data_IF_258156810427
#
_entry.id   IF_258156810427
#
_cell.length_a   1.000
_cell.length_b   1.000
_cell.length_c   1.000
_cell.angle_alpha   90.00
_cell.angle_beta   90.00
_cell.angle_gamma   90.00
#
_symmetry.space_group_name_H-M   'P 1'
#
loop_
_entity.id
_entity.type
_entity.pdbx_description
1 polymer ?
#
# COMPACT_ATOMS: atom_id res chain seq x y z
N UNK A 1 -9.73 -3.15 -11.00
CA UNK A 1 -8.40 -3.68 -10.33
C UNK A 1 -8.30 -5.30 -10.26
N UNK A 2 -9.29 -6.57 -10.47
CA UNK A 2 -9.12 -7.66 -10.58
C UNK A 2 -9.17 -8.10 -12.13
N UNK A 3 -9.65 -7.72 -12.88
CA UNK A 3 -9.46 -8.15 -14.50
C UNK A 3 -8.32 -7.90 -14.94
N UNK A 4 -7.57 -6.67 -14.71
CA UNK A 4 -6.47 -6.33 -15.02
C UNK A 4 -5.17 -7.25 -14.26
N UNK A 5 -5.69 -7.31 -13.30
CA UNK A 5 -4.47 -8.86 -12.26
C UNK A 5 -4.45 -10.11 -12.76
N UNK A 6 -5.79 -10.58 -13.66
CA UNK A 6 -5.93 -11.85 -13.64
C UNK A 6 -5.42 -12.04 -15.17
N UNK A 7 -5.52 -11.02 -16.16
CA UNK A 7 -4.97 -10.45 -17.53
C UNK A 7 -3.52 -10.55 -17.20
N UNK A 8 -2.57 -9.92 -16.35
CA UNK A 8 -1.30 -9.82 -16.46
C UNK A 8 -1.08 -11.35 -15.37
N UNK A 9 -2.03 -11.64 -14.92
CA UNK A 9 -0.56 -13.70 -14.65
C UNK A 9 -0.86 -14.36 -15.68
N UNK A 10 -2.01 -14.32 -16.58
CA UNK A 10 -1.93 -15.04 -17.51
C UNK A 10 -0.54 -14.80 -18.57
N UNK A 11 -0.46 -13.33 -19.06
CA UNK A 11 0.52 -13.29 -19.54
C UNK A 11 1.96 -13.81 -19.10
N UNK A 12 1.83 -13.84 -17.23
CA UNK A 12 3.39 -13.90 -17.17
C UNK A 12 3.22 -15.69 -16.58
N UNK A 13 2.37 -16.39 -17.07
CA UNK A 13 2.09 -18.13 -17.41
C UNK A 13 2.10 -18.22 -15.48
N UNK A 14 1.50 -17.40 -14.60
CA UNK A 14 0.94 -17.13 -13.15
C UNK A 14 -0.86 -17.36 -13.15
N UNK A 15 -0.29 -17.26 -11.77
CA UNK A 15 -2.34 -16.99 -11.36
C UNK A 15 -2.04 -15.61 -10.35
N UNK A 16 -3.28 -15.23 -10.37
CA UNK A 16 -3.31 -13.34 -9.83
C UNK A 16 -2.97 -13.79 -7.99
N UNK A 17 -3.42 -15.10 -7.51
CA UNK A 17 -2.71 -15.15 -6.17
C UNK A 17 -1.12 -15.22 -5.95
N UNK A 18 -0.77 -15.05 -6.85
CA UNK A 18 0.47 -15.27 -6.79
C UNK A 18 1.45 -13.71 -7.22
N UNK A 19 0.19 -12.76 -7.39
CA UNK A 19 1.31 -11.73 -7.50
C UNK A 19 1.32 -10.83 -5.85
N UNK A 20 2.14 -9.96 -6.37
CA UNK A 20 1.86 -8.46 -5.50
C UNK A 20 1.18 -7.27 -6.52
N UNK A 21 0.21 -6.81 -5.53
CA UNK A 21 -0.72 -5.86 -6.16
C UNK A 21 -0.01 -4.57 -5.34
N UNK A 22 -0.16 -3.81 -6.18
CA UNK A 22 0.62 -2.27 -5.74
C UNK A 22 0.37 -1.16 -6.43
N UNK A 23 0.34 -0.15 -5.60
CA UNK A 23 -0.01 1.15 -6.33
C UNK A 23 0.52 2.78 -5.48
N UNK A 24 0.70 3.73 -6.23
CA UNK A 24 0.70 4.89 -5.79
C UNK A 24 -0.36 5.81 -5.58
N UNK A 25 -0.58 6.21 -4.57
CA UNK A 25 -1.27 7.33 -3.82
C UNK A 25 -3.13 6.45 -3.99
N UNK A 26 -4.29 7.52 -5.00
CA UNK A 26 -5.73 6.29 -5.32
C UNK A 26 -5.40 5.08 -6.02
N UNK A 27 -3.61 4.64 -6.58
CA UNK A 27 -4.19 3.61 -7.14
C UNK A 27 -3.27 2.63 -6.37
N UNK A 28 -3.02 2.81 -5.51
CA UNK A 28 -2.88 1.93 -4.15
C UNK A 28 -3.83 1.77 -2.95
N UNK A 29 -4.24 2.36 -2.82
CA UNK A 29 -5.76 2.67 -1.79
C UNK A 29 -6.70 1.89 -3.14
N UNK A 30 -6.88 1.80 -4.23
CA UNK A 30 -8.35 0.83 -5.07
C UNK A 30 -7.23 -0.59 -4.89
N UNK A 31 -6.29 -0.80 -5.29
CA UNK A 31 -5.42 -2.04 -4.78
C UNK A 31 -5.94 -2.91 -3.54
N UNK A 32 -5.85 -1.55 -2.82
CA UNK A 32 -6.02 -1.90 -1.24
C UNK A 32 -7.17 -2.41 -1.09
N UNK A 33 -8.42 -1.82 -1.62
CA UNK A 33 -9.99 -2.17 -1.50
C UNK A 33 -10.10 -3.43 -2.20
N UNK A 34 -9.86 -3.35 -3.46
CA UNK A 34 -9.96 -4.97 -4.37
C UNK A 34 -9.65 -6.24 -3.65
N UNK A 35 -8.29 -6.03 -2.53
CA UNK A 35 -7.60 -7.35 -1.49
C UNK A 35 -8.59 -7.56 -0.61
N UNK A 36 -9.33 -6.34 0.18
CA UNK A 36 -10.41 -6.21 1.01
C UNK A 36 -11.19 -6.88 0.36
N UNK A 37 -11.87 -6.71 -0.73
CA UNK A 37 -13.36 -7.19 -1.13
C UNK A 37 -12.93 -8.84 -1.91
N UNK A 38 -12.01 -8.92 -1.48
CA UNK A 38 -11.85 -10.63 -1.78
C UNK A 38 -10.76 -11.35 -2.95
N UNK A 39 -10.34 -10.29 -3.58
CA UNK A 39 -9.26 -9.97 -4.62
C UNK A 39 -7.91 -11.12 -3.74
N UNK A 40 -7.43 -12.08 -3.99
CA UNK A 40 -6.85 -13.23 -3.73
C UNK A 40 -5.14 -11.79 -4.30
N UNK A 41 -3.62 -11.79 -3.46
CA UNK A 41 -2.65 -11.67 -3.70
C UNK A 41 -1.95 -11.94 -2.87
N UNK A 42 -0.12 -12.13 -2.94
CA UNK A 42 0.70 -12.68 -1.92
C UNK A 42 1.15 -11.21 -1.31
N UNK A 43 0.77 -9.90 -0.95
CA UNK A 43 0.91 -9.10 -0.68
C UNK A 43 0.35 -7.58 -1.51
N UNK A 44 0.62 -6.43 -0.68
CA UNK A 44 0.30 -5.21 -1.06
C UNK A 44 1.51 -4.41 -1.02
N UNK A 45 1.86 -3.45 -2.16
CA UNK A 45 2.67 -2.23 -2.15
C UNK A 45 2.06 -0.95 -1.90
N UNK A 46 1.94 -0.48 -0.99
CA UNK A 46 1.31 0.90 -0.85
C UNK A 46 2.12 2.09 -0.90
N UNK A 47 2.36 2.98 -1.72
CA UNK A 47 3.45 4.12 -1.89
C UNK A 47 2.58 5.01 -1.78
N UNK A 48 2.85 6.17 -0.73
CA UNK A 48 1.79 7.50 -0.11
C UNK A 48 0.42 7.13 -0.42
N UNK A 49 0.02 6.21 0.46
CA UNK A 49 -1.57 5.99 0.81
C UNK A 49 -1.84 7.07 1.18
N UNK A 50 -3.34 7.30 0.31
CA UNK A 50 -4.08 9.08 0.74
C UNK A 50 -5.25 8.50 2.31
N UNK A 51 -4.64 8.55 3.33
CA UNK A 51 -5.16 7.90 4.27
C UNK A 51 -6.44 8.95 4.53
N UNK A 52 -6.44 10.64 4.24
CA UNK A 52 -7.68 11.42 4.54
C UNK A 52 -7.19 12.23 3.29
N UNK A 53 -8.37 13.17 3.15
CA UNK A 53 -8.02 14.25 2.38
C UNK A 53 -7.32 15.36 3.06
N UNK A 54 -6.47 15.83 2.33
CA UNK A 54 -5.35 17.02 2.99
C UNK A 54 -6.36 18.15 4.06
N UNK A 55 -7.45 18.31 3.85
CA UNK A 55 -8.38 19.61 4.72
C UNK A 55 -8.78 18.75 5.49
N UNK A 56 -9.16 17.47 5.42
CA UNK A 56 -10.37 17.01 5.93
C UNK A 56 -9.61 15.40 6.94
N UNK A 57 -8.91 15.68 8.02
CA UNK A 57 -8.27 14.73 8.39
C UNK A 57 -9.29 13.48 9.53
N UNK A 58 -10.52 14.18 9.75
CA UNK A 58 -11.50 13.17 10.06
C UNK A 58 -12.48 12.26 9.62
N UNK A 59 -11.69 12.59 7.77
CA UNK A 59 -12.75 11.60 6.66
C UNK A 59 -11.84 10.72 6.10
N UNK A 60 -11.44 9.51 7.22
CA UNK A 60 -10.28 8.49 6.79
C UNK A 60 -10.92 7.71 6.31
N UNK A 61 -10.20 6.98 5.27
CA UNK A 61 -10.56 6.16 4.47
C UNK A 61 -9.97 4.49 4.50
N UNK A 62 -10.47 3.86 5.90
CA UNK A 62 -9.51 2.66 6.42
C UNK A 62 -10.88 1.82 6.67
N UNK A 63 -12.13 2.13 6.11
CA UNK A 63 -13.55 1.19 6.81
C UNK A 63 -12.79 -0.05 6.15
N UNK A 64 -11.77 -0.60 4.79
CA UNK A 64 -12.16 -1.62 4.71
C UNK A 64 -10.20 -2.43 5.20
N UNK A 65 -9.54 -1.68 6.13
CA UNK A 65 -8.42 -2.58 6.61
C UNK A 65 -8.54 -3.62 7.17
N UNK A 66 -10.03 -3.92 8.20
CA UNK A 66 -10.28 -5.20 8.88
C UNK A 66 -9.95 -6.26 8.01
N UNK A 67 -9.95 -6.13 6.91
CA UNK A 67 -10.86 -7.22 5.75
C UNK A 67 -9.30 -7.45 5.00
N UNK A 68 -8.16 -6.55 4.70
CA UNK A 68 -7.43 -7.30 4.41
C UNK A 68 -6.22 -7.94 5.53
N UNK A 69 -5.70 -9.23 4.96
CA UNK A 69 -5.18 -10.48 5.53
C UNK A 69 -4.09 -10.42 4.71
N UNK A 70 -3.54 -10.16 3.83
CA UNK A 70 -2.28 -10.34 3.43
C UNK A 70 -1.20 -9.13 3.85
N UNK A 71 0.34 -9.43 3.40
CA UNK A 71 1.25 -8.72 4.41
C UNK A 71 1.22 -6.93 3.36
N UNK A 72 1.68 -6.37 4.04
CA UNK A 72 1.68 -5.21 3.38
C UNK A 72 2.61 -4.19 3.44
N UNK A 73 3.01 -2.91 3.02
CA UNK A 73 4.25 -2.68 3.09
C UNK A 73 3.42 -1.08 2.69
N UNK A 74 3.92 -0.16 3.55
CA UNK A 74 3.38 1.12 3.20
C UNK A 74 4.65 1.91 3.22
N UNK A 75 4.99 2.92 2.50
CA UNK A 75 6.12 3.94 1.78
C UNK A 75 5.72 5.22 2.25
N UNK A 76 6.04 5.70 2.80
CA UNK A 76 5.36 7.46 2.73
C UNK A 76 6.20 8.44 3.21
N UNK A 77 6.26 9.64 2.44
CA UNK A 77 6.86 10.59 3.36
C UNK A 77 6.26 11.36 4.80
N UNK A 78 7.25 11.73 5.78
CA UNK A 78 6.75 11.82 6.94
C UNK A 78 5.77 13.29 6.85
N UNK A 79 5.98 14.06 5.99
CA UNK A 79 5.59 15.09 5.85
C UNK A 79 4.23 15.15 4.23
N UNK A 80 4.00 13.91 4.41
CA UNK A 80 2.42 13.82 3.73
C UNK A 80 1.61 14.39 4.27
N UNK A 81 0.90 15.34 3.74
CA UNK A 81 -0.52 15.72 3.81
C UNK A 81 -1.78 15.23 3.85
N UNK A 82 -1.46 14.11 3.52
CA UNK A 82 -2.54 12.91 3.16
C UNK A 82 -2.30 11.81 4.37
N UNK A 83 -1.80 11.98 4.85
CA UNK A 83 -1.52 11.59 6.40
C UNK A 83 -0.03 11.42 6.97
N UNK A 84 -0.16 11.70 8.43
CA UNK A 84 1.20 11.47 9.12
C UNK A 84 1.41 10.29 10.05
N UNK A 85 3.19 9.86 10.23
CA UNK A 85 3.50 8.97 11.09
C UNK A 85 2.70 8.78 12.02
N UNK A 86 2.07 9.84 13.12
CA UNK A 86 1.14 9.55 13.85
C UNK A 86 -0.33 9.10 13.73
N UNK A 87 -0.63 9.48 12.47
CA UNK A 87 -2.12 9.09 11.71
C UNK A 87 -1.74 7.46 11.55
N UNK A 88 -1.07 7.31 10.77
CA UNK A 88 -0.93 5.79 10.38
C UNK A 88 -0.81 5.37 11.69
N UNK A 89 -0.15 5.30 12.67
CA UNK A 89 0.13 4.29 13.39
C UNK A 89 -1.03 4.12 14.71
N UNK A 90 -1.75 5.06 14.56
CA UNK A 90 -3.36 5.10 14.93
C UNK A 90 -4.21 3.99 14.32
N UNK A 91 -4.25 3.68 12.74
CA UNK A 91 -5.08 3.36 11.79
C UNK A 91 -4.13 1.79 11.19
N UNK A 92 -2.94 1.65 11.96
CA UNK A 92 -2.49 0.50 10.58
C UNK A 92 -2.83 -0.58 11.49
N UNK A 93 -2.62 -0.63 12.97
CA UNK A 93 -3.35 -2.02 13.78
C UNK A 93 -4.75 -2.34 12.82
N UNK A 94 -5.56 -1.63 12.67
CA UNK A 94 -6.71 -2.26 12.03
C UNK A 94 -6.13 -3.47 10.80
N UNK A 95 -5.65 -3.48 10.19
CA UNK A 95 -5.04 -4.71 9.10
C UNK A 95 -4.71 -5.60 9.82
N UNK A 96 -5.42 -6.98 9.43
CA UNK A 96 -4.85 -8.15 9.98
C UNK A 96 -4.06 -8.69 9.64
N UNK A 97 -3.32 -8.66 8.55
CA UNK A 97 -2.09 -9.05 7.83
C UNK A 97 -0.62 -8.01 8.57
N UNK A 98 0.45 -8.96 8.33
CA UNK A 98 1.77 -8.18 9.02
C UNK A 98 1.82 -6.36 7.96
N UNK A 99 2.17 -5.76 8.89
CA UNK A 99 2.34 -4.40 8.28
C UNK A 99 3.85 -3.99 8.34
N UNK A 100 4.59 -3.73 7.31
CA UNK A 100 5.89 -2.86 7.58
C UNK A 100 5.79 -1.51 7.03
N UNK A 101 6.31 -0.72 7.23
CA UNK A 101 5.93 0.82 7.31
C UNK A 101 7.47 1.40 6.86
N UNK A 102 7.77 2.01 5.74
CA UNK A 102 9.19 2.61 5.39
C UNK A 102 8.76 4.44 5.31
N UNK A 103 9.36 5.49 6.39
CA UNK A 103 9.12 6.62 6.59
C UNK A 103 10.31 7.14 5.80
N UNK A 104 9.58 8.05 4.93
CA UNK A 104 10.97 8.91 4.13
C UNK A 104 10.99 10.26 4.56
N UNK A 105 12.09 10.66 5.39
CA UNK A 105 12.10 11.66 5.79
C UNK A 105 12.40 12.91 4.96
N UNK A 106 11.46 14.35 5.61
CA UNK A 106 10.96 15.36 4.67
C UNK A 106 10.65 15.16 3.49
N UNK A 107 9.84 13.82 3.07
CA UNK A 107 9.16 13.91 1.64
C UNK A 107 7.75 14.40 2.31
N UNK A 108 7.14 14.47 1.45
CA UNK A 108 5.66 14.89 0.91
C UNK A 108 5.17 13.84 0.27
N UNK A 109 3.95 14.32 -0.33
CA UNK A 109 3.36 12.85 -0.91
C UNK A 109 3.43 13.12 -2.53
N UNK A 110 3.98 14.02 -3.01
CA UNK A 110 4.42 13.36 -4.19
C UNK A 110 6.12 12.93 -4.49
N UNK A 111 6.57 12.19 -3.42
CA UNK A 111 7.83 11.86 -3.26
C UNK A 111 9.16 12.08 -3.91
N UNK A 112 9.19 13.22 -4.32
CA UNK A 112 9.98 14.11 -5.50
C UNK A 112 11.59 13.25 -4.86
N UNK A 113 12.14 12.69 -6.11
CA UNK A 113 13.71 12.61 -5.69
C UNK A 113 13.78 11.29 -5.08
N UNK A 114 12.52 10.27 -4.89
CA UNK A 114 12.91 9.48 -3.64
C UNK A 114 12.74 8.19 -4.43
N UNK A 115 12.81 7.86 -5.52
CA UNK A 115 12.32 6.91 -6.35
C UNK A 115 14.12 5.73 -5.98
N UNK A 116 15.06 6.05 -5.81
CA UNK A 116 15.88 5.14 -5.10
C UNK A 116 15.56 4.20 -3.51
N UNK A 117 15.46 5.48 -2.55
CA UNK A 117 14.81 4.95 -1.32
C UNK A 117 13.71 3.83 -1.05
N UNK A 118 12.76 4.55 -2.26
CA UNK A 118 11.28 3.63 -2.67
C UNK A 118 11.82 2.13 -3.01
N UNK A 119 12.52 2.08 -4.22
CA UNK A 119 13.10 0.92 -4.97
C UNK A 119 13.47 0.17 -3.82
N UNK A 120 14.50 0.62 -3.00
CA UNK A 120 15.32 0.24 -2.05
C UNK A 120 14.71 -0.74 -0.98
N UNK A 121 13.04 0.29 -0.53
CA UNK A 121 12.30 -0.27 0.48
C UNK A 121 11.06 -1.71 -0.30
N UNK A 122 11.19 -1.37 -1.51
CA UNK A 122 10.47 -2.45 -1.95
C UNK A 122 11.13 -3.63 -2.36
N UNK A 123 12.09 -3.75 -2.90
CA UNK A 123 12.89 -5.01 -3.12
C UNK A 123 13.76 -5.75 -1.67
N UNK A 124 13.93 -4.99 -0.17
CA UNK A 124 14.06 -5.35 0.46
C UNK A 124 12.82 -6.36 1.34
N UNK A 125 11.57 -5.50 0.96
CA UNK A 125 10.17 -6.04 1.60
C UNK A 125 10.14 -7.51 0.82
N UNK A 126 10.03 -7.15 -0.25
CA UNK A 126 9.70 -8.87 -1.45
C UNK A 126 10.51 -10.05 -1.27
N UNK A 127 11.55 -9.29 -0.64
CA UNK A 127 12.98 -10.64 -0.28
C UNK A 127 11.87 -11.11 1.00
N UNK A 128 11.53 -10.39 1.80
CA UNK A 128 11.39 -11.28 2.85
C UNK A 128 9.90 -11.97 2.71
N UNK A 129 9.34 -11.85 0.92
CA UNK A 129 7.68 -12.73 1.21
C UNK A 129 8.55 -14.17 1.06
N UNK A 130 9.33 -14.58 0.10
CA UNK A 130 9.76 -15.88 0.15
C UNK A 130 9.75 -17.13 0.89
#
# INVERSE_FOLDING_TARGET
VGERATALAAEAGTTVDRLVLGGRSMGGRMCSMAVAAGLPAVGLILVCYPLHPPKNPEKLRVEHFGAIDVPCLFVSGDRDQFGSPEEFSSHLPLIAGPVTTVWLEGARHDLTGRDGPICDAVVDWMAGLA
#
